data_IF_711246615880
#
_entry.id   IF_711246615880
#
_cell.length_a   1.000
_cell.length_b   1.000
_cell.length_c   1.000
_cell.angle_alpha   90.00
_cell.angle_beta   90.00
_cell.angle_gamma   90.00
#
_symmetry.space_group_name_H-M   'P 1'
#
loop_
_entity.id
_entity.type
_entity.pdbx_description
1 polymer ?
#
# COMPACT_ATOMS: atom_id res chain seq x y z
N UNK A 1 12.83 -16.31 5.54
CA UNK A 1 14.24 -15.66 4.67
C UNK A 1 13.41 -14.04 4.34
N UNK A 2 13.54 -12.76 4.42
CA UNK A 2 13.57 -11.87 3.46
C UNK A 2 13.13 -11.72 2.54
N UNK A 3 12.47 -11.94 2.00
CA UNK A 3 12.23 -11.63 -0.57
C UNK A 3 12.92 -10.01 0.11
N UNK A 4 14.06 -10.39 -0.60
CA UNK A 4 15.03 -9.23 -0.66
C UNK A 4 14.99 -8.44 -1.93
N UNK A 5 13.95 -7.24 -1.63
CA UNK A 5 13.24 -6.90 -2.93
C UNK A 5 14.62 -5.31 -3.20
N UNK A 6 15.37 -6.14 -4.05
CA UNK A 6 16.89 -5.76 -4.77
C UNK A 6 16.38 -4.68 -5.07
N UNK A 7 15.44 -4.51 -6.44
CA UNK A 7 15.29 -3.31 -6.84
C UNK A 7 14.68 -1.91 -5.81
N UNK A 8 15.09 -1.99 -4.78
CA UNK A 8 13.85 -1.40 -3.45
C UNK A 8 15.19 -1.17 -2.94
N UNK A 9 15.87 -1.61 -2.27
CA UNK A 9 17.51 -1.32 -1.83
C UNK A 9 18.27 -0.67 -2.68
N UNK A 10 18.18 -1.38 -4.15
CA UNK A 10 19.24 -0.36 -4.90
C UNK A 10 18.88 0.96 -4.70
N UNK A 11 17.24 1.43 -5.02
CA UNK A 11 17.02 2.59 -5.12
C UNK A 11 16.97 3.71 -3.40
N UNK A 12 16.88 2.96 -2.51
CA UNK A 12 17.47 3.47 -1.43
C UNK A 12 19.00 3.78 -1.12
N UNK A 13 19.63 2.66 -1.65
CA UNK A 13 21.64 3.08 -1.89
C UNK A 13 21.71 4.62 -2.43
N UNK A 14 21.09 4.46 -4.03
CA UNK A 14 21.09 5.65 -5.16
C UNK A 14 20.49 7.05 -4.42
N UNK A 15 19.89 7.27 -3.69
CA UNK A 15 18.81 8.35 -2.98
C UNK A 15 20.35 8.50 -1.85
N UNK A 16 20.61 7.49 -1.06
CA UNK A 16 21.60 7.85 0.28
C UNK A 16 22.71 8.32 -0.29
N UNK A 17 23.52 8.21 -1.45
CA UNK A 17 24.63 8.27 -1.67
C UNK A 17 24.55 9.80 -2.47
N UNK A 18 23.24 10.34 -2.93
CA UNK A 18 22.89 11.56 -3.58
C UNK A 18 23.75 12.82 -2.66
N UNK A 19 24.66 13.75 -3.07
CA UNK A 19 25.42 14.22 -1.75
C UNK A 19 24.49 15.86 -2.38
N UNK A 20 24.00 15.93 -2.77
CA UNK A 20 23.13 17.31 -3.49
C UNK A 20 21.76 16.74 -3.50
N UNK A 21 20.88 17.86 -3.33
CA UNK A 21 19.50 17.60 -3.49
C UNK A 21 18.95 17.88 -5.09
N UNK A 22 19.13 18.33 -5.72
CA UNK A 22 19.43 18.32 -7.42
C UNK A 22 19.86 16.60 -7.74
N UNK A 23 20.26 16.18 -7.06
CA UNK A 23 20.55 14.75 -7.70
C UNK A 23 19.85 13.81 -7.13
N UNK A 24 19.29 13.92 -5.77
CA UNK A 24 18.48 13.45 -5.07
C UNK A 24 17.00 13.63 -5.90
N UNK A 25 16.45 14.77 -6.32
CA UNK A 25 15.55 15.16 -6.71
C UNK A 25 15.79 14.52 -8.56
N UNK A 26 16.59 14.57 -9.29
CA UNK A 26 16.71 13.38 -10.40
C UNK A 26 16.48 12.30 -10.44
N UNK A 27 16.84 11.96 -9.07
CA UNK A 27 16.54 10.00 -8.90
C UNK A 27 15.71 9.68 -8.76
N UNK A 28 14.64 10.50 -7.74
CA UNK A 28 13.35 10.72 -7.57
C UNK A 28 12.50 10.50 -8.61
N UNK A 29 12.44 12.05 -9.40
CA UNK A 29 11.78 12.01 -10.90
C UNK A 29 11.86 11.04 -11.96
N UNK A 30 13.08 10.54 -11.89
CA UNK A 30 13.35 9.47 -12.41
C UNK A 30 12.78 8.24 -12.30
N UNK A 31 12.86 7.55 -11.40
CA UNK A 31 12.49 6.40 -10.77
C UNK A 31 10.97 6.52 -10.53
N UNK A 32 9.99 7.88 -10.65
CA UNK A 32 8.56 7.82 -10.11
C UNK A 32 8.17 8.11 -12.39
N UNK A 33 8.85 8.30 -12.55
CA UNK A 33 8.37 7.81 -14.37
C UNK A 33 8.34 6.84 -14.62
N UNK A 34 9.61 5.73 -14.28
CA UNK A 34 9.68 4.69 -14.44
C UNK A 34 8.65 3.85 -14.27
N UNK A 35 8.13 4.12 -12.70
CA UNK A 35 6.99 3.64 -12.40
C UNK A 35 5.40 3.82 -12.98
N UNK A 36 5.33 4.87 -13.68
CA UNK A 36 3.81 5.54 -13.80
C UNK A 36 4.32 4.56 -15.34
N UNK A 37 5.33 4.52 -15.81
CA UNK A 37 5.62 4.12 -17.12
C UNK A 37 4.92 2.21 -16.92
N UNK A 38 5.52 1.71 -16.17
CA UNK A 38 5.41 0.19 -15.74
C UNK A 38 3.88 -0.01 -15.10
N UNK A 39 3.35 1.03 -14.60
CA UNK A 39 1.69 0.79 -13.84
C UNK A 39 0.97 0.52 -15.40
N UNK A 40 1.15 1.86 -16.13
CA UNK A 40 0.46 2.11 -17.64
C UNK A 40 0.64 0.70 -18.27
N UNK A 41 2.01 0.17 -18.52
CA UNK A 41 1.69 -1.07 -19.27
C UNK A 41 0.97 -2.15 -18.61
N UNK A 42 0.44 -2.45 -17.47
CA UNK A 42 -0.24 -3.52 -17.25
C UNK A 42 0.12 -4.52 -16.57
N UNK A 43 1.40 -4.82 -17.39
CA UNK A 43 1.66 -6.36 -17.29
C UNK A 43 2.60 -6.49 -16.43
N UNK A 44 2.38 -6.49 -15.18
CA UNK A 44 3.08 -6.56 -13.81
C UNK A 44 2.43 -7.76 -13.00
N UNK A 45 3.29 -8.41 -12.31
CA UNK A 45 3.09 -9.57 -11.13
C UNK A 45 3.04 -8.88 -9.96
N UNK A 46 2.71 -9.67 -8.78
CA UNK A 46 2.47 -9.14 -7.67
C UNK A 46 3.40 -8.99 -6.65
N UNK A 47 4.61 -9.42 -7.13
CA UNK A 47 6.27 -9.42 -6.73
C UNK A 47 6.52 -7.55 -7.55
N UNK A 48 6.27 -7.30 -8.54
CA UNK A 48 6.86 -6.29 -9.11
C UNK A 48 5.49 -4.84 -8.64
N UNK A 49 4.51 -5.09 -8.60
CA UNK A 49 3.27 -4.25 -8.23
C UNK A 49 4.17 -4.04 -6.28
N UNK A 50 4.30 -4.33 -5.98
CA UNK A 50 4.75 -4.95 -4.54
C UNK A 50 6.07 -3.87 -4.40
N UNK A 51 7.45 -4.47 -4.75
CA UNK A 51 8.28 -3.22 -5.25
C UNK A 51 7.96 -2.14 -5.29
N UNK A 52 7.51 -1.38 -6.55
CA UNK A 52 6.94 -0.45 -7.22
C UNK A 52 6.48 0.55 -5.95
N UNK A 53 5.15 -0.09 -5.56
CA UNK A 53 4.49 0.35 -4.12
C UNK A 53 5.31 0.79 -3.06
N UNK A 54 6.00 -0.25 -2.86
CA UNK A 54 6.99 -0.06 -1.20
C UNK A 54 7.93 1.20 -2.40
N UNK A 55 8.88 1.91 -3.28
CA UNK A 55 9.56 2.93 -4.01
C UNK A 55 8.68 4.08 -3.69
N UNK A 56 7.63 4.26 -3.84
CA UNK A 56 6.45 5.05 -3.88
C UNK A 56 6.49 5.33 -2.16
N UNK A 57 5.77 4.47 -1.22
CA UNK A 57 6.24 4.71 -0.03
C UNK A 57 7.37 5.08 0.61
N UNK A 58 8.54 4.75 0.53
CA UNK A 58 9.89 5.22 0.82
C UNK A 58 9.62 6.64 0.02
N UNK A 59 9.98 6.95 -1.07
CA UNK A 59 9.51 8.73 -1.47
C UNK A 59 8.51 9.34 -0.82
N UNK A 60 7.28 8.94 -0.56
CA UNK A 60 6.05 9.49 0.35
C UNK A 60 6.86 10.01 1.79
N UNK A 61 7.46 8.97 2.22
CA UNK A 61 8.25 9.14 3.80
C UNK A 61 9.13 10.06 3.66
N UNK A 62 10.00 10.18 2.71
CA UNK A 62 11.19 11.26 2.65
C UNK A 62 10.54 12.68 2.36
N UNK A 63 9.01 12.45 1.91
CA UNK A 63 8.03 14.00 2.13
C UNK A 63 8.40 14.50 0.52
N UNK A 64 8.39 13.30 -0.74
CA UNK A 64 7.79 13.76 -1.89
C UNK A 64 6.18 13.36 -2.04
N UNK A 65 5.76 14.53 -2.89
CA UNK A 65 4.55 13.89 -3.64
C UNK A 65 3.82 12.88 -4.19
N UNK A 66 3.47 12.26 -3.83
CA UNK A 66 2.34 10.99 -4.63
C UNK A 66 1.57 11.18 -5.13
N UNK A 67 1.05 11.29 -6.27
CA UNK A 67 -0.17 11.20 -6.95
C UNK A 67 -0.41 9.87 -7.79
N UNK A 68 -0.24 9.15 -7.68
CA UNK A 68 -0.40 7.74 -8.40
C UNK A 68 0.03 6.52 -7.34
N UNK A 69 -0.26 5.20 -8.45
CA UNK A 69 -0.50 3.66 -7.47
C UNK A 69 -0.70 3.57 -6.29
N UNK A 70 -2.09 4.20 -6.13
CA UNK A 70 -3.36 4.52 -5.35
C UNK A 70 -3.47 3.18 -5.39
N UNK A 71 -4.30 2.93 -7.26
CA UNK A 71 -5.24 1.56 -7.27
C UNK A 71 -4.31 0.41 -7.07
N UNK A 72 -3.04 0.41 -7.54
CA UNK A 72 -1.59 -0.65 -7.22
C UNK A 72 -1.62 -1.21 -6.32
N UNK A 73 -1.86 -0.11 -4.66
CA UNK A 73 -1.91 -0.51 -3.39
C UNK A 73 -3.31 -1.43 -3.10
N UNK A 74 -4.46 -0.62 -3.64
CA UNK A 74 -5.99 -1.41 -3.65
C UNK A 74 -5.75 -2.82 -4.19
N UNK A 75 -4.97 -2.86 -5.23
CA UNK A 75 -4.81 -4.60 -6.22
C UNK A 75 -4.01 -5.48 -5.29
N UNK A 76 -3.23 -4.78 -4.29
CA UNK A 76 -2.49 -5.58 -3.45
C UNK A 76 -3.20 -5.92 -2.39
N UNK A 77 -4.07 -5.25 -1.63
CA UNK A 77 -4.79 -5.94 -0.48
C UNK A 77 -5.47 -6.96 -1.10
N UNK A 78 -5.98 -6.77 -2.21
CA UNK A 78 -7.06 -7.86 -2.71
C UNK A 78 -5.93 -9.26 -2.97
N UNK A 79 -4.72 -9.21 -2.73
CA UNK A 79 -3.66 -10.19 -3.07
C UNK A 79 -4.09 -11.59 -1.95
N UNK A 80 -4.01 -12.71 -2.22
CA UNK A 80 -3.62 -14.32 -1.57
C UNK A 80 -2.51 -14.19 -0.65
N UNK A 81 -1.16 -13.36 -1.20
CA UNK A 81 -0.07 -13.08 -0.12
C UNK A 81 0.16 -12.14 0.83
N UNK A 82 0.64 -13.22 1.89
CA UNK A 82 0.86 -11.83 2.98
C UNK A 82 1.78 -10.94 2.59
N UNK A 83 2.81 -10.84 2.04
CA UNK A 83 3.72 -10.03 1.38
C UNK A 83 2.95 -8.94 0.98
N UNK A 84 2.41 -9.23 -0.14
CA UNK A 84 1.65 -8.60 -1.01
C UNK A 84 0.45 -7.92 -0.51
N UNK A 85 -0.51 -8.41 0.17
CA UNK A 85 -1.31 -8.00 0.99
C UNK A 85 -1.27 -6.61 1.83
N UNK A 86 0.34 -7.01 2.86
CA UNK A 86 0.61 -6.57 3.90
C UNK A 86 1.29 -5.04 3.36
N UNK A 87 1.62 -5.19 2.10
CA UNK A 87 2.50 -3.94 1.97
C UNK A 87 1.14 -3.44 0.99
N UNK A 88 0.25 -3.59 0.26
CA UNK A 88 -1.12 -2.75 -0.15
C UNK A 88 -1.70 -2.33 1.21
N UNK A 89 -1.85 -2.94 2.17
CA UNK A 89 -2.02 -2.34 3.46
C UNK A 89 -1.49 -1.08 3.74
N UNK A 90 -0.30 -0.76 3.92
CA UNK A 90 0.43 -0.01 4.47
C UNK A 90 0.43 1.18 3.37
N UNK A 91 0.16 0.38 2.10
CA UNK A 91 0.03 1.64 1.08
C UNK A 91 -1.62 2.54 1.15
N UNK A 92 -2.39 1.48 1.47
CA UNK A 92 -3.65 2.59 1.12
C UNK A 92 -4.04 3.61 2.76
N UNK A 93 -3.01 2.81 4.18
CA UNK A 93 -2.79 3.26 5.13
C UNK A 93 -2.32 4.88 4.86
N UNK A 94 -1.45 5.09 4.21
CA UNK A 94 -0.39 6.00 4.30
C UNK A 94 -0.40 7.16 3.05
N UNK A 95 -1.15 6.57 1.46
CA UNK A 95 -1.38 7.25 0.91
C UNK A 95 -2.53 7.43 0.30
N UNK A 96 -3.74 7.17 0.82
CA UNK A 96 -4.79 7.25 0.62
C UNK A 96 -5.80 8.28 1.37
N UNK A 97 -6.19 9.25 0.82
CA UNK A 97 -7.23 10.31 1.90
C UNK A 97 -8.37 9.58 1.77
N UNK A 98 -8.99 10.22 2.97
CA UNK A 98 -10.53 9.23 2.75
C UNK A 98 -11.76 9.73 2.06
N UNK A 99 -11.78 10.94 1.27
CA UNK A 99 -12.20 11.03 0.00
C UNK A 99 -12.14 10.71 -1.54
N UNK A 100 -11.07 9.27 -1.39
CA UNK A 100 -10.81 9.14 -2.97
C UNK A 100 -12.66 8.15 -3.62
N UNK A 101 -12.58 8.08 -4.15
CA UNK A 101 -13.20 7.52 -4.96
C UNK A 101 -12.92 5.64 -5.06
N UNK A 102 -11.73 5.48 -4.61
CA UNK A 102 -10.54 4.25 -4.04
C UNK A 102 -11.50 3.97 -2.87
N UNK A 103 -12.37 4.60 -1.73
CA UNK A 103 -12.44 4.27 -0.21
C UNK A 103 -13.41 3.03 -0.54
N UNK A 104 -14.17 3.04 -1.51
CA UNK A 104 -15.31 1.81 -1.48
C UNK A 104 -15.03 0.49 -1.50
N UNK A 105 -13.85 0.67 -2.40
CA UNK A 105 -13.17 -0.73 -2.89
C UNK A 105 -12.40 -1.29 -2.19
N UNK A 106 -11.69 -0.34 -1.13
CA UNK A 106 -10.44 -0.19 0.06
C UNK A 106 -11.96 -1.19 1.06
N UNK A 107 -13.01 -0.79 1.54
CA UNK A 107 -14.01 -1.32 2.25
C UNK A 107 -14.19 -2.55 2.08
N UNK A 108 -14.50 -2.61 0.88
CA UNK A 108 -15.10 -3.86 0.10
C UNK A 108 -14.10 -5.29 0.12
N UNK A 109 -12.75 -4.58 0.43
CA UNK A 109 -11.62 -5.90 0.45
C UNK A 109 -11.19 -5.81 2.17
N UNK A 110 -10.88 -4.69 2.72
CA UNK A 110 -10.82 -5.39 4.18
C UNK A 110 -12.58 -5.85 4.63
N UNK A 111 -13.32 -5.65 4.34
CA UNK A 111 -14.88 -6.67 4.68
C UNK A 111 -14.56 -7.98 4.54
N UNK A 112 -13.98 -8.34 3.17
CA UNK A 112 -13.62 -9.70 2.76
C UNK A 112 -12.69 -10.19 3.92
N UNK A 113 -11.28 -9.46 4.18
CA UNK A 113 -10.37 -10.41 5.20
C UNK A 113 -11.17 -10.30 6.44
N UNK A 114 -11.81 -9.45 6.96
CA UNK A 114 -12.66 -9.56 8.34
C UNK A 114 -13.42 -10.74 8.67
N UNK A 115 -14.08 -11.19 7.55
CA UNK A 115 -14.99 -12.89 7.19
C UNK A 115 -13.86 -13.99 6.70
N UNK A 116 -12.97 -13.92 6.46
CA UNK A 116 -11.67 -14.57 6.49
C UNK A 116 -11.07 -15.24 7.75
N UNK A 117 -11.26 -16.75 7.49
CA UNK A 117 -10.79 -17.57 8.80
C UNK A 117 -9.10 -17.18 8.65
N UNK A 118 -8.80 -16.35 8.76
CA UNK A 118 -7.65 -16.13 8.79
C UNK A 118 -7.10 -14.82 10.19
N UNK A 119 -6.84 -14.91 10.91
CA UNK A 119 -6.00 -14.06 11.71
C UNK A 119 -5.42 -12.98 11.16
N UNK A 120 -4.40 -13.45 10.32
CA UNK A 120 -3.40 -12.47 9.81
C UNK A 120 -3.59 -11.60 9.12
N UNK A 121 -4.71 -11.76 8.20
CA UNK A 121 -5.59 -10.85 7.36
C UNK A 121 -6.66 -9.92 8.84
N UNK A 122 -7.18 -10.67 9.19
CA UNK A 122 -7.99 -9.39 9.88
C UNK A 122 -6.92 -8.97 10.60
N UNK A 123 -5.77 -9.51 10.77
CA UNK A 123 -5.37 -8.20 11.88
C UNK A 123 -4.62 -6.93 10.94
N UNK A 124 -4.29 -7.38 9.73
CA UNK A 124 -4.05 -6.38 8.77
C UNK A 124 -5.36 -5.74 8.44
N UNK A 125 -6.29 -5.96 8.30
CA UNK A 125 -7.95 -5.04 7.93
C UNK A 125 -8.25 -4.33 9.35
N UNK A 126 -8.08 -4.73 10.88
CA UNK A 126 -8.50 -4.10 11.76
C UNK A 126 -7.26 -3.06 11.95
N UNK A 127 -5.83 -3.53 11.79
CA UNK A 127 -5.02 -2.01 12.06
C UNK A 127 -5.41 -0.81 11.01
N UNK A 128 -5.79 -1.44 9.61
CA UNK A 128 -5.95 -0.18 8.52
C UNK A 128 -7.11 0.47 8.70
N UNK A 129 -8.57 0.05 9.43
CA UNK A 129 -9.36 0.52 9.98
C UNK A 129 -9.18 1.50 10.82
N UNK A 130 -8.40 0.73 12.03
CA UNK A 130 -7.81 2.29 12.95
C UNK A 130 -6.67 2.99 12.56
N UNK A 131 -6.27 2.78 11.43
CA UNK A 131 -5.65 3.59 10.72
C UNK A 131 -6.00 5.27 9.83
N UNK A 132 -6.71 4.88 9.44
CA UNK A 132 -7.71 5.42 7.91
C UNK A 132 -8.70 5.81 8.85
N UNK A 133 -9.46 5.41 9.35
CA UNK A 133 -10.76 5.60 10.10
C UNK A 133 -11.80 6.55 9.09
N UNK A 134 -12.36 7.37 9.54
CA UNK A 134 -13.38 7.82 8.20
C UNK A 134 -14.87 7.51 8.36
N UNK A 135 -16.11 8.32 8.05
CA UNK A 135 -17.55 7.82 8.54
C UNK A 135 -17.62 6.68 7.84
N UNK A 136 -17.83 6.44 6.78
CA UNK A 136 -17.90 5.37 5.59
C UNK A 136 -17.40 4.24 5.87
N UNK A 137 -16.26 4.33 6.45
CA UNK A 137 -15.41 2.92 6.83
C UNK A 137 -16.09 2.60 8.58
N UNK A 138 -15.89 3.72 9.70
CA UNK A 138 -17.37 3.52 10.28
C UNK A 138 -18.59 2.85 10.35
N UNK A 139 -19.11 3.21 9.63
CA UNK A 139 -20.89 2.85 9.09
C UNK A 139 -20.78 1.69 8.66
N UNK A 140 -19.29 0.87 7.25
CA UNK A 140 -19.72 -0.16 6.60
C UNK A 140 -19.16 -1.23 7.92
N UNK A 141 -18.08 -0.77 8.65
CA UNK A 141 -17.23 -2.25 8.98
C UNK A 141 -17.34 -2.33 10.66
N UNK A 142 -18.46 -1.05 11.51
CA UNK A 142 -18.37 -1.46 12.82
C UNK A 142 -19.04 -2.89 13.34
N UNK A 143 -20.02 -3.04 12.48
CA UNK A 143 -20.49 -4.59 12.65
C UNK A 143 -19.84 -5.91 12.80
N UNK A 144 -18.50 -5.60 11.82
CA UNK A 144 -17.82 -7.07 11.43
C UNK A 144 -16.63 -6.86 12.54
N UNK A 145 -16.23 -6.05 12.52
CA UNK A 145 -15.14 -5.33 14.16
C UNK A 145 -15.97 -5.92 15.52
N UNK A 146 -17.23 -5.58 15.46
CA UNK A 146 -18.01 -6.08 17.07
C UNK A 146 -18.47 -7.60 16.70
N UNK A 147 -18.20 -8.41 15.43
CA UNK A 147 -18.80 -10.07 15.72
C UNK A 147 -17.19 -10.50 15.87
N UNK A 148 -16.14 -9.76 15.35
CA UNK A 148 -15.05 -10.51 15.77
C UNK A 148 -13.83 -10.44 17.21
N UNK A 149 -14.68 -9.47 17.88
CA UNK A 149 -14.66 -8.84 19.48
C UNK A 149 -15.30 -10.00 19.91
N UNK A 150 -16.55 -10.60 19.69
CA UNK A 150 -17.41 -10.94 20.76
C UNK A 150 -17.41 -12.86 20.23
N UNK A 151 -16.40 -13.02 19.31
CA UNK A 151 -15.80 -14.38 18.62
C UNK A 151 -15.39 -15.20 19.77
N UNK A 152 -15.67 -16.39 20.20
CA UNK A 152 -14.62 -17.12 21.48
C UNK A 152 -13.25 -17.39 20.64
#
# INVERSE_FOLDING_TARGET
MASNMRGLTVFIADIRNCRVRELEEKRINKEMANIRAKFKDGNLNGYQKKKYVCKLLYMYILGWDIDFGHMEAVNLISSNKYSEKQIGYLGVTLLMHENSDLTRLVINSIKKDLEELNEIYNCLALHAIANIGGREMAESLSFDVHRLLISP
#
